data_IF_498928296125
#
_entry.id   IF_498928296125
#
_cell.length_a   1.000
_cell.length_b   1.000
_cell.length_c   1.000
_cell.angle_alpha   90.00
_cell.angle_beta   90.00
_cell.angle_gamma   90.00
#
_symmetry.space_group_name_H-M   'P 1'
#
loop_
_entity.id
_entity.type
_entity.pdbx_description
1 polymer ?
#
# COMPACT_ATOMS: atom_id res chain seq x y z
N UNK A 1 -6.87 -19.10 11.85
CA UNK A 1 -6.83 -17.40 12.34
C UNK A 1 -6.40 -16.53 11.32
N UNK A 2 -7.29 -15.67 10.91
CA UNK A 2 -7.14 -14.13 10.47
C UNK A 2 -6.10 -13.78 10.56
N UNK A 3 -4.94 -13.89 9.40
CA UNK A 3 -4.16 -13.11 9.12
C UNK A 3 -4.18 -11.84 9.36
N UNK A 4 -4.16 -11.07 10.22
CA UNK A 4 -4.23 -9.44 10.12
C UNK A 4 -3.58 -9.04 8.69
N UNK A 5 -4.39 -8.45 7.73
CA UNK A 5 -4.27 -7.12 6.87
C UNK A 5 -3.20 -6.44 6.68
N UNK A 6 -2.29 -5.90 6.51
CA UNK A 6 -1.32 -5.40 6.43
C UNK A 6 -2.16 -3.51 7.00
N UNK A 7 -1.37 -2.88 7.30
CA UNK A 7 -2.20 -2.13 7.95
C UNK A 7 -1.88 -0.98 6.59
N UNK A 8 -1.18 -1.08 5.81
CA UNK A 8 -1.77 0.12 4.39
C UNK A 8 -1.29 -0.55 3.39
N UNK A 9 -1.34 -0.62 2.10
CA UNK A 9 -0.83 -1.63 0.79
C UNK A 9 -0.86 -0.17 0.05
N UNK A 10 0.32 -0.07 -1.06
CA UNK A 10 0.22 0.59 -1.88
C UNK A 10 0.05 0.09 -3.83
N UNK A 11 -0.90 0.38 -4.09
CA UNK A 11 -0.78 0.15 -5.57
C UNK A 11 -1.09 0.91 -6.62
N UNK A 12 -0.47 0.54 -7.79
CA UNK A 12 -0.55 1.89 -9.05
C UNK A 12 -0.81 1.12 -10.19
N UNK A 13 -1.48 1.89 -11.31
CA UNK A 13 -1.65 1.97 -12.94
C UNK A 13 -0.48 2.66 -13.44
N UNK A 14 -0.50 2.12 -14.85
CA UNK A 14 1.04 2.88 -15.57
C UNK A 14 -0.30 3.95 -16.52
N UNK A 15 -1.39 4.25 -16.39
CA UNK A 15 -2.13 4.56 -17.11
C UNK A 15 -2.48 6.09 -16.21
N UNK A 16 -1.93 7.38 -16.90
CA UNK A 16 -1.65 8.63 -16.08
C UNK A 16 -3.21 9.37 -15.95
N UNK A 17 -3.21 10.48 -14.72
CA UNK A 17 -4.27 10.99 -15.05
C UNK A 17 -4.26 12.10 -16.39
N UNK A 18 -5.14 12.63 -16.20
CA UNK A 18 -5.39 13.93 -17.56
C UNK A 18 -5.80 15.42 -17.05
N UNK A 19 -5.56 15.90 -17.87
CA UNK A 19 -5.28 17.05 -16.62
C UNK A 19 -6.54 18.06 -18.51
N UNK A 20 -8.18 18.43 -17.65
CA UNK A 20 -8.47 19.48 -18.58
C UNK A 20 -8.91 21.04 -17.60
N UNK A 21 -9.19 21.98 -18.37
CA UNK A 21 -9.72 23.08 -18.08
C UNK A 21 -11.23 22.81 -17.66
N UNK A 22 -11.91 23.35 -16.22
CA UNK A 22 -13.59 23.31 -16.33
C UNK A 22 -13.97 24.76 -16.92
N UNK A 23 -15.05 24.66 -16.84
CA UNK A 23 -15.69 25.70 -17.31
C UNK A 23 -14.98 27.34 -16.83
N UNK A 24 -14.94 27.16 -15.46
CA UNK A 24 -14.14 28.71 -14.86
C UNK A 24 -12.85 28.70 -15.60
N UNK A 25 -11.99 28.17 -15.96
CA UNK A 25 -10.80 27.64 -16.68
C UNK A 25 -9.58 27.22 -15.84
N UNK A 26 -10.22 26.47 -14.83
CA UNK A 26 -9.28 25.65 -13.76
C UNK A 26 -9.11 24.40 -13.97
N UNK A 27 -7.58 24.09 -13.65
CA UNK A 27 -7.05 22.87 -13.71
C UNK A 27 -7.77 22.17 -13.20
N UNK A 28 -8.73 20.87 -13.68
CA UNK A 28 -9.05 19.96 -12.97
C UNK A 28 -8.72 18.55 -13.58
N UNK A 29 -7.85 18.14 -12.61
CA UNK A 29 -7.08 16.04 -13.07
C UNK A 29 -7.99 15.28 -12.29
N UNK A 30 -7.86 14.26 -13.92
CA UNK A 30 -9.69 12.77 -14.20
C UNK A 30 -8.90 12.02 -14.70
N UNK A 31 -9.74 11.25 -14.13
CA UNK A 31 -8.88 9.34 -14.83
C UNK A 31 -9.40 8.46 -13.55
N UNK A 32 -8.60 6.97 -13.50
CA UNK A 32 -8.94 6.20 -12.96
C UNK A 32 -7.43 6.14 -12.04
N UNK A 33 -8.04 5.40 -10.87
CA UNK A 33 -6.48 5.28 -10.14
C UNK A 33 -6.48 3.61 -9.73
N UNK A 34 -7.11 2.83 -10.11
CA UNK A 34 -7.41 1.46 -10.14
C UNK A 34 -8.65 1.15 -10.98
N UNK A 35 -8.28 -0.34 -11.55
CA UNK A 35 -8.26 -1.07 -12.61
C UNK A 35 -8.84 -2.44 -11.88
N UNK A 36 -10.27 -2.52 -12.23
CA UNK A 36 -11.20 -3.78 -11.89
C UNK A 36 -10.80 -5.36 -12.42
N UNK A 37 -10.71 -6.03 -11.87
CA UNK A 37 -10.28 -7.31 -12.36
C UNK A 37 -9.42 -7.71 -13.32
N UNK A 38 -8.33 -7.06 -13.03
CA UNK A 38 -6.96 -7.22 -13.48
C UNK A 38 -6.03 -7.80 -13.06
N UNK A 39 -5.57 -8.87 -12.96
CA UNK A 39 -4.12 -9.68 -12.34
C UNK A 39 -2.79 -8.79 -12.25
N UNK A 40 -2.63 -8.72 -11.28
CA UNK A 40 -1.06 -8.13 -11.14
C UNK A 40 -0.34 -8.63 -10.05
N UNK A 41 1.02 -9.32 -10.36
CA UNK A 41 1.92 -9.91 -9.83
C UNK A 41 2.08 -9.06 -8.36
N UNK A 42 1.93 -9.17 -7.33
CA UNK A 42 2.52 -8.88 -6.30
C UNK A 42 3.61 -9.58 -5.64
N UNK A 43 5.06 -9.08 -5.64
CA UNK A 43 6.11 -9.82 -4.83
C UNK A 43 7.09 -8.85 -4.09
N UNK A 44 6.22 -8.92 -2.65
CA UNK A 44 6.81 -7.76 -1.69
C UNK A 44 7.40 -8.62 -0.75
N UNK A 45 8.21 -7.79 0.07
CA UNK A 45 8.97 -8.38 1.47
C UNK A 45 7.76 -8.36 2.25
N UNK A 46 7.20 -7.32 2.60
CA UNK A 46 6.46 -7.77 3.98
C UNK A 46 5.12 -8.02 3.68
N UNK A 47 4.18 -8.14 1.80
CA UNK A 47 3.40 -8.92 1.71
C UNK A 47 3.21 -10.41 1.09
N UNK A 48 4.01 -10.60 0.65
CA UNK A 48 4.75 -12.20 0.21
C UNK A 48 4.57 -11.95 -1.13
N UNK A 49 4.52 -12.82 -1.95
CA UNK A 49 4.46 -13.50 -3.25
C UNK A 49 3.03 -13.89 -3.68
N UNK A 50 2.38 -12.93 -4.52
CA UNK A 50 0.59 -13.78 -4.54
C UNK A 50 0.50 -13.24 -5.81
N UNK A 51 -0.67 -13.25 -6.82
CA UNK A 51 -1.37 -12.55 -7.64
C UNK A 51 -2.62 -11.90 -7.42
N UNK A 52 -2.87 -10.19 -7.40
CA UNK A 52 -3.86 -9.79 -6.89
C UNK A 52 -4.65 -9.20 -8.09
N UNK A 53 -6.21 -9.00 -7.87
CA UNK A 53 -7.10 -7.88 -8.00
C UNK A 53 -8.04 -7.36 -7.51
N UNK A 54 -8.78 -6.51 -7.89
CA UNK A 54 -9.49 -5.66 -7.35
C UNK A 54 -10.81 -5.61 -7.94
N UNK A 55 -11.75 -6.50 -7.24
CA UNK A 55 -13.09 -6.86 -7.40
C UNK A 55 -14.39 -5.61 -7.78
N UNK A 56 -15.29 -5.22 -8.61
CA UNK A 56 -16.17 -4.38 -8.74
C UNK A 56 -16.97 -4.32 -7.41
N UNK A 57 -16.87 -2.82 -6.98
CA UNK A 57 -17.52 -2.69 -5.61
C UNK A 57 -16.58 -3.07 -4.29
N UNK A 58 -15.48 -2.90 -4.71
CA UNK A 58 -14.28 -2.43 -2.81
C UNK A 58 -14.10 -1.47 -2.91
N UNK A 59 -14.24 -0.31 -3.51
CA UNK A 59 -14.43 1.05 -3.25
C UNK A 59 -15.50 1.91 -2.83
N UNK A 60 -16.50 0.87 -2.91
CA UNK A 60 -18.25 1.59 -3.10
C UNK A 60 -18.67 1.86 -1.46
N UNK A 61 -17.58 1.22 -0.40
CA UNK A 61 -18.05 1.69 0.55
C UNK A 61 -17.39 2.71 1.60
N UNK A 62 -16.27 2.81 1.13
CA UNK A 62 -14.71 3.68 1.38
C UNK A 62 -15.51 5.12 0.38
N UNK A 63 -15.77 5.09 -0.09
CA UNK A 63 -16.18 6.53 -0.85
C UNK A 63 -17.81 6.74 -0.71
N UNK A 64 -18.97 6.03 0.09
CA UNK A 64 -19.85 6.27 1.03
C UNK A 64 -19.29 7.26 1.91
N UNK A 65 -18.71 6.16 3.31
CA UNK A 65 -18.57 6.23 4.17
C UNK A 65 -17.13 7.26 4.78
N UNK A 66 -16.02 7.46 3.77
CA UNK A 66 -14.99 7.87 4.15
C UNK A 66 -14.73 8.80 3.21
N UNK A 67 -15.40 9.51 2.06
CA UNK A 67 -14.86 10.13 0.88
C UNK A 67 -14.21 11.83 1.81
N UNK A 68 -14.89 12.21 2.95
CA UNK A 68 -14.03 13.38 3.65
C UNK A 68 -12.88 13.21 4.15
N UNK A 69 -12.45 12.44 4.43
CA UNK A 69 -11.26 11.62 5.16
C UNK A 69 -10.07 11.07 3.22
N UNK A 70 -10.34 10.79 2.63
CA UNK A 70 -9.68 10.94 1.25
C UNK A 70 -8.74 11.65 1.14
N UNK A 71 -7.38 12.16 0.43
CA UNK A 71 -7.03 13.14 -0.12
C UNK A 71 -6.24 12.34 -1.29
N UNK A 72 -6.12 13.53 -2.15
CA UNK A 72 -5.52 13.87 -3.38
C UNK A 72 -3.80 14.26 -3.26
N UNK A 73 -3.13 13.15 -2.79
CA UNK A 73 -1.79 13.40 -2.92
C UNK A 73 -0.84 13.60 -4.11
N UNK A 74 0.10 14.32 -4.32
CA UNK A 74 1.06 14.41 -4.96
C UNK A 74 2.32 13.14 -4.67
N UNK A 75 3.05 12.15 -5.48
CA UNK A 75 3.97 11.32 -4.44
C UNK A 75 3.72 10.95 -3.30
N UNK A 76 2.61 10.58 -2.97
CA UNK A 76 1.98 9.76 -1.57
C UNK A 76 2.54 10.55 -0.19
N UNK A 77 2.28 12.04 -0.72
CA UNK A 77 3.16 13.12 0.25
C UNK A 77 4.38 13.17 0.43
N UNK A 78 5.55 12.49 -0.64
CA UNK A 78 6.61 12.22 -0.56
C UNK A 78 7.31 12.88 -1.13
N UNK A 79 7.27 14.03 -1.84
CA UNK A 79 7.69 15.02 -2.95
C UNK A 79 8.07 16.35 -1.86
N UNK A 80 9.38 16.66 -1.92
CA UNK A 80 10.35 17.48 -0.73
C UNK A 80 9.31 19.39 -0.70
N UNK A 81 9.18 19.17 -1.73
CA UNK A 81 8.31 21.04 -2.03
C UNK A 81 6.82 20.95 -1.87
N UNK A 82 5.73 19.73 -2.22
CA UNK A 82 4.12 19.54 -2.20
C UNK A 82 4.09 19.03 -0.85
N UNK A 83 5.06 18.14 -0.47
CA UNK A 83 4.95 17.57 0.62
C UNK A 83 3.44 16.67 0.93
N UNK A 84 2.88 17.30 2.13
CA UNK A 84 1.95 15.88 2.58
C UNK A 84 0.58 16.58 2.37
N UNK A 85 0.57 17.62 1.33
CA UNK A 85 -0.29 18.38 1.43
C UNK A 85 -1.29 18.13 0.33
N UNK A 86 -2.17 17.86 0.38
CA UNK A 86 -3.72 17.86 -0.69
C UNK A 86 -3.53 18.61 -1.40
N UNK A 87 -3.30 17.92 -3.13
CA UNK A 87 -2.82 19.02 -4.17
C UNK A 87 -4.28 19.32 -5.25
N UNK A 88 -5.55 18.87 -4.24
CA UNK A 88 -6.99 19.73 -4.94
C UNK A 88 -7.75 18.49 -3.78
N UNK A 89 -9.18 19.40 -4.48
CA UNK A 89 -10.37 19.36 -3.96
C UNK A 89 -10.90 18.42 -4.80
N UNK A 90 -11.29 17.23 -4.16
CA UNK A 90 -12.25 15.79 -4.35
C UNK A 90 -13.48 16.23 -5.38
N UNK A 91 -13.87 16.43 -6.50
CA UNK A 91 -15.17 16.72 -6.85
C UNK A 91 -15.57 15.21 -7.20
N UNK A 92 -15.34 14.24 -7.60
CA UNK A 92 -16.20 13.37 -7.88
C UNK A 92 -15.38 12.00 -6.97
N UNK A 93 -15.55 10.62 -7.01
CA UNK A 93 -15.23 9.86 -6.37
C UNK A 93 -16.22 8.66 -6.98
N UNK A 94 -16.26 7.57 -7.60
CA UNK A 94 -17.40 6.85 -8.18
C UNK A 94 -16.48 5.48 -8.56
N UNK A 95 -16.99 4.30 -8.74
CA UNK A 95 -16.69 3.31 -9.22
C UNK A 95 -17.15 3.41 -10.75
N UNK A 96 -16.66 2.77 -11.78
CA UNK A 96 -17.44 2.55 -13.04
C UNK A 96 -17.46 1.13 -13.81
N UNK A 97 -17.42 1.30 -14.96
CA UNK A 97 -16.95 -0.62 -15.72
C UNK A 97 -15.59 -1.03 -15.46
N UNK A 98 -14.60 0.71 -15.42
CA UNK A 98 -13.21 0.59 -15.89
C UNK A 98 -12.51 0.31 -14.27
N UNK A 99 -13.14 0.71 -13.66
CA UNK A 99 -12.61 1.17 -12.21
C UNK A 99 -12.66 1.90 -11.21
N UNK A 100 -11.81 2.76 -10.44
CA UNK A 100 -12.41 3.76 -9.51
C UNK A 100 -11.70 4.89 -10.32
N UNK A 101 -12.62 5.84 -10.60
CA UNK A 101 -12.92 7.23 -11.25
C UNK A 101 -12.93 8.03 -10.63
N UNK A 102 -11.87 9.26 -10.75
CA UNK A 102 -12.10 10.24 -9.69
C UNK A 102 -12.46 11.92 -10.70
N UNK A 103 -12.23 12.87 -10.33
CA UNK A 103 -12.24 14.16 -10.47
C UNK A 103 -11.61 15.04 -9.45
N UNK A 104 -10.48 15.49 -9.37
CA UNK A 104 -9.54 16.79 -8.55
C UNK A 104 -9.92 18.13 -9.31
N UNK A 105 -9.94 19.12 -8.70
CA UNK A 105 -10.44 20.76 -9.07
C UNK A 105 -8.96 21.05 -8.09
N UNK A 106 -7.55 20.97 -9.09
CA UNK A 106 -6.44 21.36 -8.44
C UNK A 106 -6.57 22.90 -7.86
N UNK A 107 -5.70 23.17 -6.72
CA UNK A 107 -4.93 23.75 -6.10
C UNK A 107 -4.10 25.06 -6.59
N UNK A 108 -4.29 25.84 -6.78
CA UNK A 108 -3.58 27.24 -7.33
C UNK A 108 -2.11 27.07 -7.27
N UNK A 109 -1.87 26.82 -5.68
CA UNK A 109 -0.44 26.53 -4.90
C UNK A 109 0.29 25.20 -5.80
N UNK A 110 0.10 23.89 -6.72
CA UNK A 110 0.78 23.00 -7.07
C UNK A 110 1.67 23.92 -8.16
N UNK A 111 3.03 23.14 -7.82
CA UNK A 111 4.03 23.83 -8.51
C UNK A 111 3.54 23.67 -10.04
N UNK A 112 4.43 24.77 -10.78
CA UNK A 112 4.16 24.63 -12.71
C UNK A 112 4.83 23.37 -12.76
N UNK A 113 6.23 23.07 -12.36
CA UNK A 113 6.90 21.83 -12.71
C UNK A 113 5.90 20.54 -13.16
N UNK A 114 5.16 20.25 -11.53
CA UNK A 114 3.91 19.58 -11.40
C UNK A 114 2.77 19.25 -12.81
N UNK A 115 2.35 20.67 -12.64
CA UNK A 115 1.51 20.88 -13.65
C UNK A 115 1.99 20.57 -15.00
N UNK A 116 3.08 20.56 -15.67
CA UNK A 116 3.36 20.40 -16.72
C UNK A 116 4.12 19.08 -16.99
N UNK A 117 4.16 18.49 -15.82
CA UNK A 117 4.56 16.89 -16.29
C UNK A 117 3.04 16.41 -15.82
N UNK A 118 2.13 16.87 -15.35
CA UNK A 118 0.50 16.21 -15.40
C UNK A 118 0.32 16.18 -17.12
N UNK A 119 0.02 18.31 -17.70
CA UNK A 119 0.14 17.84 -18.84
C UNK A 119 0.28 16.84 -19.91
N UNK A 120 1.93 16.60 -19.86
CA UNK A 120 2.57 15.99 -20.41
C UNK A 120 2.40 14.45 -20.51
N UNK A 121 1.03 14.23 -19.40
CA UNK A 121 1.27 12.50 -19.15
C UNK A 121 2.32 12.16 -18.59
N UNK A 122 3.52 12.60 -17.89
CA UNK A 122 4.46 12.22 -17.34
C UNK A 122 4.36 11.20 -15.90
N UNK A 123 2.88 11.36 -15.49
CA UNK A 123 2.68 10.27 -14.37
C UNK A 123 1.70 9.45 -14.79
N UNK A 124 1.93 8.07 -13.61
CA UNK A 124 0.47 7.43 -13.50
C UNK A 124 0.23 7.76 -12.20
N UNK A 125 -0.90 6.62 -12.09
CA UNK A 125 -1.90 6.92 -10.55
C UNK A 125 -1.50 5.47 -9.54
N UNK A 126 -1.45 5.78 -8.78
CA UNK A 126 -1.02 5.23 -7.07
C UNK A 126 -1.94 5.66 -6.00
N UNK A 127 -2.24 4.94 -5.75
CA UNK A 127 -3.48 4.75 -4.30
C UNK A 127 -2.73 4.14 -3.43
N UNK A 128 -3.10 4.32 -1.95
CA UNK A 128 -2.87 3.70 -0.71
C UNK A 128 -4.03 3.12 0.20
N UNK A 129 -3.92 2.15 0.34
CA UNK A 129 -5.73 1.64 0.87
C UNK A 129 -5.15 0.46 2.13
N UNK A 130 -5.68 -0.16 3.32
CA UNK A 130 -6.20 -0.92 3.71
C UNK A 130 -6.41 -1.95 3.28
N UNK A 131 -6.51 -3.45 2.63
CA UNK A 131 -7.57 -4.16 3.05
C UNK A 131 -8.61 -4.63 3.54
N UNK A 132 -9.74 -4.76 3.63
CA UNK A 132 -10.66 -5.04 4.41
C UNK A 132 -11.59 -6.24 4.08
N UNK A 133 -11.33 -6.82 3.03
CA UNK A 133 -12.39 -8.03 2.48
C UNK A 133 -11.71 -8.74 1.51
N UNK A 134 -11.51 -9.79 1.23
CA UNK A 134 -10.38 -10.62 0.52
C UNK A 134 -10.76 -12.32 0.25
N UNK A 135 -10.61 -12.34 -0.62
CA UNK A 135 -10.96 -13.95 -1.16
C UNK A 135 -9.54 -14.51 -1.31
N UNK A 136 -8.70 -14.85 -1.19
CA UNK A 136 -7.94 -16.19 -0.79
C UNK A 136 -7.78 -17.58 -1.47
N UNK A 137 -7.12 -17.80 -2.53
CA UNK A 137 -6.83 -19.16 -2.95
C UNK A 137 -5.40 -19.29 -2.68
N UNK A 138 -4.98 -20.05 -2.00
CA UNK A 138 -3.39 -20.50 -1.49
C UNK A 138 -2.64 -21.40 -2.41
N UNK A 139 -3.69 -22.21 -3.55
CA UNK A 139 -3.17 -23.18 -4.07
C UNK A 139 -4.10 -23.13 -5.58
N UNK A 140 -4.20 -21.79 -6.32
CA UNK A 140 -4.97 -22.25 -7.40
C UNK A 140 -4.61 -23.21 -8.58
N UNK A 141 -5.26 -23.35 -9.66
CA UNK A 141 -4.98 -24.56 -10.80
C UNK A 141 -4.43 -23.57 -11.81
N UNK A 142 -3.45 -23.63 -12.32
CA UNK A 142 -2.40 -22.54 -13.63
C UNK A 142 -3.59 -22.35 -14.83
N UNK A 143 -3.17 -20.88 -14.85
CA UNK A 143 -4.15 -19.92 -15.60
C UNK A 143 -3.21 -19.44 -16.69
N UNK A 144 -3.99 -19.05 -17.67
CA UNK A 144 -3.06 -17.93 -18.58
C UNK A 144 -2.70 -16.39 -17.61
N UNK A 145 -3.48 -16.14 -16.80
CA UNK A 145 -2.91 -15.02 -15.94
C UNK A 145 -2.01 -15.43 -15.08
N UNK A 146 -2.14 -16.67 -14.25
CA UNK A 146 -1.29 -17.45 -13.27
C UNK A 146 -1.10 -18.74 -13.72
N UNK A 147 0.18 -18.53 -14.13
CA UNK A 147 1.01 -19.52 -15.32
C UNK A 147 1.75 -20.41 -14.34
N UNK A 148 1.94 -19.72 -13.12
CA UNK A 148 3.05 -20.72 -12.18
C UNK A 148 1.78 -20.80 -10.49
N UNK A 149 0.32 -20.70 -10.93
CA UNK A 149 -0.14 -21.28 -9.44
C UNK A 149 -0.12 -20.57 -8.43
N UNK A 150 0.57 -19.39 -8.29
CA UNK A 150 1.00 -18.77 -6.74
C UNK A 150 -0.45 -18.60 -6.06
N UNK A 151 -0.56 -17.94 -5.23
CA UNK A 151 -1.61 -17.69 -4.48
C UNK A 151 -2.38 -16.33 -4.96
N UNK A 152 -3.40 -16.59 -5.17
CA UNK A 152 -4.43 -15.54 -6.03
C UNK A 152 -5.19 -14.80 -4.41
N UNK A 153 -5.35 -13.41 -4.80
CA UNK A 153 -5.57 -12.50 -3.57
C UNK A 153 -6.70 -11.68 -4.62
N UNK A 154 -7.92 -11.70 -3.93
CA UNK A 154 -9.12 -10.66 -5.09
C UNK A 154 -9.65 -9.86 -3.77
N UNK A 155 -9.10 -8.27 -4.04
CA UNK A 155 -10.03 -7.81 -3.15
C UNK A 155 -11.48 -7.08 -3.32
N UNK A 156 -12.11 -7.66 -2.43
CA UNK A 156 -13.71 -7.44 -2.42
C UNK A 156 -13.77 -5.96 -1.72
N UNK A 157 -13.67 -5.64 -0.91
CA UNK A 157 -13.62 -4.21 -0.13
C UNK A 157 -12.55 -3.51 0.82
N UNK A 158 -12.10 -2.17 0.57
CA UNK A 158 -10.89 -1.59 0.66
C UNK A 158 -11.66 -0.41 1.58
N UNK A 159 -10.22 0.09 2.58
CA UNK A 159 -10.54 1.39 2.92
C UNK A 159 -9.51 2.17 2.01
N UNK A 160 -9.60 3.29 1.66
CA UNK A 160 -8.65 4.14 0.78
C UNK A 160 -8.18 5.26 1.32
N UNK A 161 -7.30 5.53 1.69
CA UNK A 161 -6.87 6.72 2.56
C UNK A 161 -6.17 7.72 1.56
N UNK A 162 -5.61 7.35 0.59
CA UNK A 162 -5.03 8.76 -0.41
C UNK A 162 -4.93 7.72 -2.01
N UNK A 163 -4.88 8.77 -2.79
CA UNK A 163 -4.97 8.47 -4.03
C UNK A 163 -4.21 9.86 -4.86
N UNK A 164 -3.14 9.65 -6.06
CA UNK A 164 -2.99 10.65 -7.00
C UNK A 164 -1.85 10.26 -7.84
N UNK A 165 -1.37 11.17 -8.49
CA UNK A 165 0.33 11.21 -9.42
C UNK A 165 1.26 10.98 -8.58
N UNK A 166 2.09 9.51 -9.71
CA UNK A 166 3.31 9.04 -9.07
C UNK A 166 4.06 9.30 -10.12
N UNK A 167 5.56 9.75 -9.91
CA UNK A 167 6.41 9.55 -11.32
C UNK A 167 6.95 8.04 -11.53
N UNK A 168 6.70 7.36 -10.70
CA UNK A 168 7.19 6.09 -10.93
C UNK A 168 6.08 5.05 -10.46
N UNK A 169 5.12 4.92 -11.57
CA UNK A 169 3.64 4.07 -11.03
C UNK A 169 4.07 2.56 -11.05
N UNK A 170 4.52 2.03 -11.35
CA UNK A 170 5.03 0.75 -11.59
C UNK A 170 6.92 0.68 -11.43
N UNK A 171 7.45 -0.45 -10.53
CA UNK A 171 8.73 -0.45 -11.08
C UNK A 171 8.77 -2.07 -11.46
N UNK A 172 8.78 -1.60 -13.27
CA UNK A 172 8.98 -2.99 -13.78
C UNK A 172 10.15 -3.41 -13.88
N UNK A 173 11.09 -2.45 -14.01
CA UNK A 173 12.78 -2.86 -13.74
C UNK A 173 12.94 -3.19 -12.59
N UNK A 174 12.92 -2.89 -11.27
CA UNK A 174 13.97 -3.44 -10.32
C UNK A 174 13.96 -4.49 -10.05
N UNK A 175 15.49 -4.85 -10.89
CA UNK A 175 16.51 -5.77 -10.23
C UNK A 175 17.17 -5.22 -8.88
N UNK A 176 16.78 -5.93 -8.17
CA UNK A 176 17.59 -6.21 -6.41
C UNK A 176 16.99 -5.63 -5.40
N UNK A 177 15.70 -6.07 -4.55
CA UNK A 177 15.82 -5.53 -3.47
C UNK A 177 14.16 -5.04 -3.14
N UNK A 178 13.95 -4.12 -4.16
CA UNK A 178 12.83 -3.29 -3.80
C UNK A 178 11.59 -3.92 -4.78
N UNK A 179 10.79 -4.82 -4.96
CA UNK A 179 9.91 -5.72 -5.67
C UNK A 179 8.48 -4.89 -5.74
N UNK A 180 8.14 -4.47 -4.82
CA UNK A 180 6.52 -3.81 -4.60
C UNK A 180 6.43 -2.05 -4.32
N UNK A 181 5.39 -1.45 -4.52
CA UNK A 181 5.07 -0.11 -4.08
C UNK A 181 5.09 0.06 -2.38
N UNK A 182 4.71 -1.16 -2.06
CA UNK A 182 4.72 -1.24 -0.56
C UNK A 182 5.67 -1.20 0.18
N UNK A 183 6.92 -1.89 -0.42
CA UNK A 183 8.03 -1.86 0.13
C UNK A 183 8.95 -0.30 -0.24
N UNK A 184 8.82 -0.31 -1.37
CA UNK A 184 9.45 1.43 -1.32
C UNK A 184 8.78 2.34 -0.50
N UNK A 185 7.47 2.01 -0.60
CA UNK A 185 6.76 3.32 0.46
C UNK A 185 7.07 2.93 1.80
N UNK A 186 7.42 2.03 2.41
CA UNK A 186 7.88 1.14 3.68
C UNK A 186 9.45 1.65 4.37
N UNK A 187 10.24 1.33 2.97
CA UNK A 187 11.88 1.92 3.29
C UNK A 187 11.93 3.67 3.36
N UNK A 188 10.99 4.19 1.98
CA UNK A 188 11.07 5.86 2.49
C UNK A 188 10.32 6.65 3.87
N UNK A 189 9.39 5.68 4.26
CA UNK A 189 8.86 6.02 5.42
C UNK A 189 10.12 5.49 6.36
N UNK A 190 10.84 4.62 6.46
CA UNK A 190 11.91 4.44 7.44
C UNK A 190 12.82 5.49 7.25
N UNK A 191 13.19 5.57 6.05
CA UNK A 191 14.50 6.38 5.41
C UNK A 191 14.07 8.10 6.03
N UNK A 192 13.12 8.77 6.40
CA UNK A 192 12.76 9.82 6.85
C UNK A 192 12.50 9.93 8.35
N UNK A 193 12.21 8.59 8.97
CA UNK A 193 11.94 8.80 10.35
C UNK A 193 13.19 7.88 10.76
N UNK A 194 14.45 8.13 10.85
CA UNK A 194 15.21 7.16 11.63
C UNK A 194 15.08 6.87 13.24
N UNK A 195 14.60 7.66 13.40
CA UNK A 195 13.70 7.51 15.58
C UNK A 195 13.02 6.36 15.14
N UNK A 196 12.56 5.96 14.18
CA UNK A 196 11.72 5.05 14.50
C UNK A 196 12.57 3.75 14.03
N UNK A 197 13.57 3.39 13.39
CA UNK A 197 14.35 2.31 13.16
C UNK A 197 15.10 2.21 14.54
N UNK A 198 15.51 3.64 15.25
CA UNK A 198 16.36 3.32 16.20
C UNK A 198 15.60 3.17 17.52
N UNK A 199 14.45 2.58 17.18
CA UNK A 199 13.50 2.42 18.65
C UNK A 199 13.35 0.88 17.90
N UNK A 200 12.95 0.57 16.91
CA UNK A 200 12.44 -0.68 16.64
C UNK A 200 14.14 -1.68 16.92
N UNK A 201 15.30 -0.66 16.77
CA UNK A 201 16.33 -1.96 16.94
C UNK A 201 17.32 -1.21 18.37
N UNK A 202 16.62 -0.41 19.36
CA UNK A 202 16.53 -0.59 20.64
C UNK A 202 15.89 -1.12 21.47
N UNK A 203 14.84 -2.20 20.64
CA UNK A 203 14.68 -3.61 21.51
C UNK A 203 15.77 -3.73 22.42
N UNK A 204 15.64 -3.81 23.73
CA UNK A 204 16.67 -4.69 24.92
C UNK A 204 16.90 -5.70 24.46
N UNK A 205 17.75 -6.14 23.33
CA UNK A 205 18.44 -7.54 23.32
C UNK A 205 18.93 -7.91 24.47
N UNK A 206 19.31 -7.32 25.56
CA UNK A 206 19.72 -7.91 26.93
C UNK A 206 19.24 -9.43 26.77
N UNK A 207 20.12 -10.43 27.46
CA UNK A 207 19.69 -11.58 27.30
C UNK A 207 18.75 -11.66 29.19
N UNK A 208 17.93 -11.72 29.07
CA UNK A 208 16.98 -11.69 30.10
C UNK A 208 17.97 -12.87 31.53
N UNK A 209 18.10 -12.18 32.51
CA UNK A 209 19.03 -12.63 33.53
C UNK A 209 18.85 -14.40 33.96
N UNK A 210 19.30 -15.11 33.58
CA UNK A 210 18.92 -16.23 33.61
C UNK A 210 19.07 -16.72 35.39
N UNK A 211 18.00 -16.67 35.69
CA UNK A 211 17.95 -17.22 37.35
C UNK A 211 18.64 -18.40 37.45
N UNK A 212 19.68 -18.03 38.06
CA UNK A 212 21.42 -19.30 38.28
C UNK A 212 20.44 -20.18 39.13
N UNK A 213 18.57 -20.18 39.69
CA UNK A 213 17.95 -20.72 40.68
C UNK A 213 17.16 -22.14 40.03
N UNK A 214 17.25 -21.91 38.75
CA UNK A 214 16.35 -22.83 38.21
C UNK A 214 17.41 -24.06 38.15
N UNK A 215 16.25 -25.12 38.28
CA UNK A 215 16.79 -26.97 38.21
C UNK A 215 16.84 -26.98 36.74
N UNK A 216 18.19 -27.15 36.33
CA UNK A 216 18.57 -28.10 35.38
C UNK A 216 17.64 -28.54 34.22
N UNK A 217 16.78 -28.36 33.43
CA UNK A 217 16.11 -29.08 32.64
C UNK A 217 16.69 -29.71 31.83
N UNK A 218 16.82 -31.33 31.80
CA UNK A 218 17.21 -32.46 31.04
C UNK A 218 17.17 -32.04 29.16
N UNK A 219 18.01 -32.10 28.63
CA UNK A 219 18.17 -32.23 26.73
C UNK A 219 16.71 -32.27 26.26
N UNK A 220 16.20 -31.01 26.08
CA UNK A 220 15.36 -31.17 24.63
C UNK A 220 15.56 -30.83 23.54
N UNK A 221 15.97 -31.51 22.91
CA UNK A 221 16.53 -31.05 21.39
C UNK A 221 16.15 -30.08 21.21
N UNK A 222 17.06 -29.01 19.90
CA UNK A 222 16.69 -27.69 19.37
C UNK A 222 15.98 -27.82 18.87
N UNK A 223 14.92 -26.68 18.60
CA UNK A 223 13.76 -26.77 18.00
C UNK A 223 13.86 -26.60 16.57
N UNK A 224 13.37 -27.37 15.95
CA UNK A 224 12.90 -27.38 14.32
C UNK A 224 12.67 -26.56 13.59
N UNK A 225 12.94 -26.00 12.52
CA UNK A 225 12.71 -24.93 11.92
C UNK A 225 11.40 -24.52 11.52
N UNK A 226 10.14 -25.33 12.23
CA UNK A 226 8.86 -24.76 12.04
C UNK A 226 8.50 -24.39 13.33
N UNK A 227 9.29 -25.05 14.16
CA UNK A 227 8.84 -24.23 15.37
C UNK A 227 9.52 -22.74 16.07
N UNK A 228 11.02 -22.54 15.26
CA UNK A 228 11.28 -21.50 14.99
C UNK A 228 10.66 -20.07 14.64
N UNK A 229 9.70 -20.15 13.43
CA UNK A 229 9.19 -19.90 12.75
C UNK A 229 7.49 -19.45 13.12
N UNK A 230 7.30 -20.57 13.75
CA UNK A 230 6.00 -20.48 14.89
C UNK A 230 5.96 -19.52 15.95
N UNK A 231 7.28 -19.22 16.54
CA UNK A 231 7.66 -18.69 17.97
C UNK A 231 7.98 -16.99 17.73
N UNK A 232 8.54 -16.93 16.04
CA UNK A 232 8.59 -15.30 15.51
C UNK A 232 7.48 -14.78 15.32
N UNK A 233 6.80 -15.39 14.60
CA UNK A 233 4.76 -15.01 14.05
C UNK A 233 3.95 -14.37 15.49
N UNK A 234 3.84 -15.42 16.56
CA UNK A 234 3.68 -15.08 17.90
C UNK A 234 4.23 -13.96 18.77
N UNK A 235 5.74 -13.09 18.56
CA UNK A 235 6.49 -12.21 18.66
C UNK A 235 5.58 -10.99 18.01
N UNK A 236 5.32 -11.35 16.85
CA UNK A 236 5.11 -10.01 15.89
C UNK A 236 3.41 -9.70 16.29
N UNK A 237 2.63 -10.64 16.72
CA UNK A 237 1.50 -10.73 16.95
C UNK A 237 0.83 -10.11 18.56
N UNK A 238 1.58 -9.86 18.96
CA UNK A 238 1.50 -9.69 20.60
C UNK A 238 1.71 -8.31 21.12
N UNK A 239 2.60 -7.64 20.00
CA UNK A 239 2.40 -5.92 20.32
C UNK A 239 0.65 -4.91 19.92
N UNK A 240 0.53 -4.63 20.96
CA UNK A 240 -0.56 -3.09 20.79
C UNK A 240 0.05 -2.33 20.10
N UNK A 241 -0.65 -1.85 18.65
CA UNK A 241 -0.17 -0.63 18.35
C UNK A 241 -0.37 0.43 19.02
N UNK A 242 0.60 1.88 19.41
CA UNK A 242 0.24 2.71 19.80
C UNK A 242 -1.24 3.89 19.29
N UNK A 243 -1.92 4.22 20.20
CA UNK A 243 -3.65 4.73 19.65
C UNK A 243 -3.25 5.91 18.48
N UNK A 244 -1.55 6.76 18.27
CA UNK A 244 -1.82 7.29 17.20
C UNK A 244 -1.41 6.50 15.70
N UNK A 245 -1.57 6.01 15.93
CA UNK A 245 -1.20 4.74 14.22
C UNK A 245 -3.05 4.69 13.80
N UNK A 246 -4.04 5.34 14.51
CA UNK A 246 -5.53 4.64 14.23
C UNK A 246 -6.03 6.27 13.61
#
# INVERSE_FOLDING_TARGET
MAEKAPAAVVRAINTGPEVRADEEGKPTLFGHFAVFDRWTEVNSIFEGHFMERIAPGAFRKTFKENRSRIRALFQHGHDPQVGDKPIGRIEELREDEEGAYYEVSLYDGVPDLVMDGLRDSAYGASFRFQPVREDIIEAPEASESNPRGIMERTIKELRLFEFGPVTFPAYADATAGIRSLTDHFAFEMIERNPDIVRSLLAVDLSPTPVDEDAPAETDAGLPTSDQARRDSRDYLNRREVPAWQL
#
